data_IF_526678536582
#
_entry.id   IF_526678536582
#
_cell.length_a   1.000
_cell.length_b   1.000
_cell.length_c   1.000
_cell.angle_alpha   90.00
_cell.angle_beta   90.00
_cell.angle_gamma   90.00
#
_symmetry.space_group_name_H-M   'P 1'
#
loop_
_entity.id
_entity.type
_entity.pdbx_description
1 polymer ?
#
# COMPACT_ATOMS: atom_id res chain seq x y z
N UNK A 1 -17.60 9.96 10.14
CA UNK A 1 -17.12 10.69 8.75
C UNK A 1 -15.94 9.53 8.63
N UNK A 2 -15.90 9.27 7.39
CA UNK A 2 -14.43 8.44 7.11
C UNK A 2 -13.39 9.18 7.08
N UNK A 3 -12.01 8.93 7.38
CA UNK A 3 -10.79 9.41 7.47
C UNK A 3 -9.88 8.87 6.25
N UNK A 4 -9.36 9.59 5.27
CA UNK A 4 -8.19 8.74 4.52
C UNK A 4 -6.98 9.64 4.96
N UNK A 5 -5.73 8.52 4.46
CA UNK A 5 -4.60 9.06 4.86
C UNK A 5 -4.31 9.45 3.47
N UNK A 6 -3.60 11.26 3.39
CA UNK A 6 -2.51 11.26 2.08
C UNK A 6 -0.70 10.84 2.37
N UNK A 7 -0.20 10.27 0.99
CA UNK A 7 1.12 9.95 1.02
C UNK A 7 2.23 10.65 1.84
N UNK A 8 2.27 11.67 1.56
CA UNK A 8 3.17 12.27 1.62
C UNK A 8 4.50 12.50 0.91
N UNK A 9 5.99 13.00 1.25
CA UNK A 9 6.97 12.18 0.21
C UNK A 9 7.38 11.46 0.13
N UNK A 10 7.62 10.49 -0.74
CA UNK A 10 7.92 9.15 -1.88
C UNK A 10 9.03 8.92 -0.17
N UNK A 11 8.34 7.30 -0.24
CA UNK A 11 9.25 6.55 0.98
C UNK A 11 10.20 5.66 -0.12
N UNK A 12 11.43 5.14 0.79
CA UNK A 12 12.43 4.99 0.06
C UNK A 12 11.90 3.43 -0.32
N UNK A 13 11.17 2.47 0.22
CA UNK A 13 10.85 1.61 0.07
C UNK A 13 8.90 1.49 -0.26
N UNK A 14 9.12 0.37 -0.87
CA UNK A 14 6.99 0.13 -1.64
C UNK A 14 6.85 -0.63 0.12
N UNK A 15 7.66 -0.95 0.49
CA UNK A 15 7.34 -2.15 1.69
C UNK A 15 7.23 -0.87 2.59
N UNK A 16 7.79 0.26 2.76
CA UNK A 16 7.53 1.26 3.71
C UNK A 16 6.13 2.31 3.49
N UNK A 17 5.82 1.88 1.71
CA UNK A 17 4.77 2.16 1.77
C UNK A 17 3.56 1.62 2.38
N UNK A 18 3.57 0.00 2.28
CA UNK A 18 2.57 -0.97 3.15
C UNK A 18 2.54 -0.77 4.19
N UNK A 19 3.85 -0.44 4.83
CA UNK A 19 3.97 -0.18 6.23
C UNK A 19 2.64 0.65 6.98
N UNK A 20 3.01 2.18 6.20
CA UNK A 20 2.46 3.29 6.71
C UNK A 20 1.10 3.09 6.32
N UNK A 21 0.62 2.57 4.97
CA UNK A 21 -0.62 2.12 4.77
C UNK A 21 -1.52 1.61 5.58
N UNK A 22 -0.54 0.52 6.20
CA UNK A 22 -1.06 -1.07 7.35
C UNK A 22 -1.27 0.23 8.78
N UNK A 23 -0.60 0.77 8.82
CA UNK A 23 0.07 1.24 10.40
C UNK A 23 -1.37 2.77 10.59
N UNK A 24 -2.08 2.92 9.30
CA UNK A 24 -2.67 4.11 9.20
C UNK A 24 -4.54 3.23 9.41
N UNK A 25 -4.47 2.26 8.72
CA UNK A 25 -5.37 1.28 8.76
C UNK A 25 -6.04 0.83 10.33
N UNK A 26 -4.65 -0.25 10.84
CA UNK A 26 -4.95 -0.08 12.49
C UNK A 26 -5.44 0.79 13.24
N UNK A 27 -4.86 2.78 12.75
CA UNK A 27 -5.26 3.65 13.60
C UNK A 27 -6.84 4.02 13.47
N UNK A 28 -7.86 3.38 12.72
CA UNK A 28 -9.18 3.70 12.11
C UNK A 28 -9.24 4.23 11.00
N UNK A 29 -7.92 5.07 10.16
CA UNK A 29 -8.40 4.91 8.98
C UNK A 29 -9.20 4.05 8.09
N UNK A 30 -9.86 4.34 6.80
CA UNK A 30 -10.73 3.96 5.89
C UNK A 30 -10.56 3.68 4.49
N UNK A 31 -9.33 4.48 4.02
CA UNK A 31 -8.55 4.47 3.08
C UNK A 31 -7.37 5.31 2.95
N UNK A 32 -6.89 5.26 1.66
CA UNK A 32 -5.76 6.10 1.13
C UNK A 32 -5.74 7.23 0.13
N UNK A 33 -5.50 8.21 0.10
CA UNK A 33 -5.17 9.15 -1.27
C UNK A 33 -3.67 9.34 -1.09
N UNK A 34 -3.31 8.42 -1.83
CA UNK A 34 -1.99 8.04 -2.63
C UNK A 34 -1.77 8.45 -3.64
N UNK A 35 -0.23 9.37 -3.83
CA UNK A 35 0.34 9.72 -5.28
C UNK A 35 1.18 9.28 -5.22
N UNK A 36 2.40 9.66 -5.20
CA UNK A 36 4.31 9.44 -5.25
C UNK A 36 4.23 8.27 -4.79
N UNK A 37 4.38 7.58 -3.63
CA UNK A 37 4.53 6.31 -3.35
C UNK A 37 3.59 5.10 -4.35
N UNK A 38 2.52 5.43 -4.98
CA UNK A 38 2.34 4.43 -5.81
C UNK A 38 2.48 4.70 -7.16
N UNK A 39 2.91 5.74 -7.76
CA UNK A 39 3.17 6.26 -9.31
C UNK A 39 4.26 6.36 -9.30
N UNK A 40 5.48 6.63 -8.68
CA UNK A 40 6.89 6.92 -8.64
C UNK A 40 7.47 5.23 -8.12
N UNK A 41 6.70 4.10 -7.80
CA UNK A 41 7.17 2.70 -7.87
C UNK A 41 7.57 2.34 -8.85
N UNK A 42 8.87 1.33 -9.35
CA UNK A 42 9.06 0.75 -10.65
C UNK A 42 7.95 -0.19 -10.92
N UNK A 43 6.90 -0.68 -9.66
CA UNK A 43 5.67 -1.29 -9.94
C UNK A 43 5.01 -0.92 -9.53
N UNK A 44 3.99 0.01 -10.18
CA UNK A 44 2.90 1.07 -9.71
C UNK A 44 1.59 0.21 -9.40
N UNK A 45 1.39 -1.02 -10.27
CA UNK A 45 0.11 -1.79 -10.37
C UNK A 45 0.28 -2.93 -9.43
N UNK A 46 1.63 -3.63 -9.22
CA UNK A 46 1.55 -4.87 -8.10
C UNK A 46 1.53 -3.78 -6.98
N UNK A 47 2.39 -2.77 -6.61
CA UNK A 47 2.11 -1.97 -5.23
C UNK A 47 0.51 -1.53 -4.90
N UNK A 48 -0.41 -1.02 -6.31
CA UNK A 48 -1.68 -0.71 -5.74
C UNK A 48 -2.58 -1.92 -5.18
N UNK A 49 -2.21 -2.94 -5.92
CA UNK A 49 -2.77 -4.29 -5.77
C UNK A 49 -2.16 -4.81 -4.28
N UNK A 50 -1.13 -4.51 -4.00
CA UNK A 50 -1.28 -4.93 -2.93
C UNK A 50 -1.72 -3.82 -1.49
N UNK A 51 -1.30 -2.52 -1.90
CA UNK A 51 -2.19 -1.72 -0.85
C UNK A 51 -3.51 -1.81 -1.01
N UNK A 52 -4.57 -2.35 -2.03
CA UNK A 52 -5.93 -2.68 -2.44
C UNK A 52 -6.31 -4.19 -1.05
N UNK A 53 -5.13 -5.17 -1.04
CA UNK A 53 -5.33 -6.26 -0.37
C UNK A 53 -5.44 -6.07 1.24
N UNK A 54 -4.26 -5.00 1.61
CA UNK A 54 -4.62 -3.99 2.81
C UNK A 54 -5.24 -3.72 3.52
N UNK A 55 -6.20 -2.73 1.97
CA UNK A 55 -7.46 -1.54 2.53
C UNK A 55 -8.58 -2.78 2.39
N UNK A 56 -8.94 -3.84 1.99
CA UNK A 56 -10.41 -4.16 1.37
C UNK A 56 -10.67 -5.92 2.00
N UNK A 57 -9.52 -6.44 2.29
CA UNK A 57 -8.86 -7.66 2.37
C UNK A 57 -8.42 -8.11 3.77
N UNK A 58 -7.93 -6.87 4.86
CA UNK A 58 -7.72 -6.66 6.14
C UNK A 58 -6.27 -7.42 5.90
N UNK A 59 -5.58 -7.63 5.22
CA UNK A 59 -4.26 -8.52 4.64
C UNK A 59 -3.08 -7.91 6.30
N UNK A 60 -2.38 -8.50 6.36
CA UNK A 60 -1.00 -8.47 7.31
C UNK A 60 0.05 -7.47 5.94
N UNK A 61 0.58 -6.58 6.76
CA UNK A 61 2.06 -6.46 5.56
C UNK A 61 2.59 -7.12 5.02
N UNK A 62 2.95 -8.44 5.59
CA UNK A 62 3.99 -9.86 5.04
C UNK A 62 3.44 -10.32 3.83
N UNK A 63 1.66 -10.32 4.00
CA UNK A 63 1.40 -10.68 3.19
C UNK A 63 0.89 -10.12 1.71
N UNK A 64 0.89 -9.08 2.44
CA UNK A 64 0.81 -7.26 1.19
C UNK A 64 2.11 -7.62 0.50
N UNK A 65 3.15 -7.22 1.03
CA UNK A 65 4.37 -7.73 0.63
C UNK A 65 4.73 -9.04 -0.72
N UNK A 66 4.12 -10.15 -0.26
CA UNK A 66 4.38 -11.48 -0.38
C UNK A 66 3.38 -11.68 -2.37
N UNK A 67 2.39 -10.45 -2.11
CA UNK A 67 1.64 -10.18 -3.11
C UNK A 67 1.93 -9.27 -4.11
N UNK A 68 3.12 -8.22 -3.65
CA UNK A 68 3.39 -7.73 -4.55
C UNK A 68 4.57 -7.96 -5.42
N UNK A 69 5.49 -9.16 -4.30
CA UNK A 69 6.22 -9.51 -5.24
C UNK A 69 6.05 -10.79 -6.60
N UNK A 70 5.06 -11.50 -5.99
CA UNK A 70 4.39 -12.32 -7.13
C UNK A 70 4.01 -11.52 -8.16
N UNK A 71 2.61 -10.69 -7.89
CA UNK A 71 2.55 -9.30 -8.81
C UNK A 71 3.88 -8.86 -10.01
N UNK A 72 4.61 -8.93 -9.50
CA UNK A 72 5.90 -8.21 -10.26
C UNK A 72 6.49 -9.20 -11.08
N UNK A 73 6.38 -10.70 -9.85
CA UNK A 73 6.85 -11.86 -11.22
C UNK A 73 6.15 -12.41 -12.18
N UNK A 74 4.74 -11.91 -12.21
CA UNK A 74 3.82 -12.35 -12.83
C UNK A 74 3.84 -10.89 -14.31
N UNK A 75 4.23 -9.76 -13.86
CA UNK A 75 4.46 -8.81 -15.12
C UNK A 75 5.45 -9.22 -15.78
#
# INVERSE_FOLDING_TARGET
>A
VPIMIAGGPKCETDLDTLKMIHGALQSGAQGIVMGRNIWQSPHPAALLNAAWQLIHRNCSVQEAQDILEESIRNA
#
